data_IF_475819859792
#
_entry.id   IF_475819859792
#
_cell.length_a   1.000
_cell.length_b   1.000
_cell.length_c   1.000
_cell.angle_alpha   90.00
_cell.angle_beta   90.00
_cell.angle_gamma   90.00
#
_symmetry.space_group_name_H-M   'P 1'
#
loop_
_entity.id
_entity.type
_entity.pdbx_description
1 polymer ?
#
# COMPACT_ATOMS: atom_id res chain seq x y z
N UNK A 1 -5.46 -6.47 -8.02
CA UNK A 1 -5.00 -5.44 -7.33
C UNK A 1 -3.24 -5.70 -6.27
N UNK A 2 -3.62 -6.79 -5.27
CA UNK A 2 -2.55 -6.83 -4.46
C UNK A 2 -1.26 -7.59 -5.33
N UNK A 3 -1.52 -8.69 -5.99
CA UNK A 3 -0.55 -9.04 -7.03
C UNK A 3 0.39 -8.28 -7.94
N UNK A 4 -0.36 -7.22 -8.63
CA UNK A 4 0.25 -5.95 -9.58
C UNK A 4 1.13 -5.29 -8.74
N UNK A 5 0.41 -4.71 -7.46
CA UNK A 5 1.29 -4.12 -6.45
C UNK A 5 2.54 -4.43 -6.17
N UNK A 6 2.73 -6.22 -5.65
CA UNK A 6 3.70 -7.06 -5.50
C UNK A 6 4.86 -6.36 -6.50
N UNK A 7 4.62 -7.03 -7.69
CA UNK A 7 5.02 -6.82 -9.09
C UNK A 7 5.53 -5.68 -9.04
N UNK A 8 5.17 -5.05 -9.18
CA UNK A 8 5.73 -3.31 -9.31
C UNK A 8 6.86 -2.83 -8.69
N UNK A 9 6.91 -3.54 -7.01
CA UNK A 9 7.41 -3.07 -6.27
C UNK A 9 8.28 -4.14 -5.84
N UNK A 10 8.63 -5.21 -6.57
CA UNK A 10 9.75 -6.41 -6.19
C UNK A 10 10.66 -6.04 -5.70
N UNK A 11 11.20 -4.58 -6.19
CA UNK A 11 12.56 -4.14 -6.12
C UNK A 11 12.49 -3.39 -4.83
N UNK A 12 11.79 -3.65 -3.93
CA UNK A 12 11.53 -2.42 -2.36
C UNK A 12 11.74 -4.23 -1.54
N UNK A 13 12.27 -3.76 -0.24
CA UNK A 13 11.60 -4.63 0.87
C UNK A 13 10.15 -4.98 0.79
N UNK A 14 9.67 -5.97 0.22
CA UNK A 14 8.05 -6.16 1.02
C UNK A 14 8.05 -7.44 1.63
N UNK A 15 6.79 -7.70 2.38
CA UNK A 15 6.44 -8.18 3.51
C UNK A 15 4.93 -9.08 2.93
N UNK A 16 4.60 -10.02 2.18
CA UNK A 16 3.32 -10.64 1.95
C UNK A 16 2.36 -11.60 3.06
N UNK A 17 2.90 -11.43 4.08
CA UNK A 17 2.17 -12.48 5.35
C UNK A 17 1.09 -12.23 5.61
N UNK A 18 0.48 -11.14 5.64
CA UNK A 18 -0.81 -10.28 6.00
C UNK A 18 -1.12 -9.48 4.96
N UNK A 19 -1.44 -9.79 3.81
CA UNK A 19 -1.73 -8.46 2.32
C UNK A 19 -0.29 -8.30 2.07
N UNK A 20 0.18 -6.83 1.64
CA UNK A 20 1.51 -6.78 1.15
C UNK A 20 1.88 -4.76 1.45
N UNK A 21 2.90 -5.35 2.61
CA UNK A 21 3.33 -4.14 3.02
C UNK A 21 4.34 -4.34 2.29
N UNK A 22 5.21 -2.67 2.52
CA UNK A 22 6.30 -2.16 1.47
C UNK A 22 7.34 -1.12 2.13
N UNK A 23 8.29 -1.11 2.63
CA UNK A 23 8.77 -0.67 2.90
C UNK A 23 10.66 0.17 2.62
N UNK A 24 9.71 1.71 2.64
CA UNK A 24 10.88 2.92 1.75
C UNK A 24 11.48 3.23 3.00
N UNK A 25 12.79 4.03 2.26
CA UNK A 25 13.71 4.66 3.02
C UNK A 25 12.64 5.63 4.47
N UNK A 26 11.96 6.46 3.56
CA UNK A 26 11.35 7.34 4.62
C UNK A 26 9.58 6.85 4.95
N UNK A 27 8.78 5.99 4.44
CA UNK A 27 7.72 5.54 5.03
C UNK A 27 7.73 3.78 4.58
N UNK A 28 6.55 3.44 5.03
CA UNK A 28 5.86 2.12 4.29
C UNK A 28 4.37 2.32 4.21
N UNK A 29 3.98 1.43 3.55
CA UNK A 29 2.66 1.55 2.99
C UNK A 29 2.35 -0.26 2.97
N UNK A 30 1.30 -0.31 3.71
CA UNK A 30 0.79 -1.96 3.94
C UNK A 30 -1.04 -1.63 2.82
N UNK A 31 -1.30 -2.63 2.11
CA UNK A 31 -1.96 -3.29 1.50
C UNK A 31 -2.47 -4.20 2.11
N UNK A 32 -3.89 -4.53 2.98
CA UNK A 32 -4.76 -5.71 3.37
C UNK A 32 -5.97 -5.96 2.81
N UNK A 33 -6.52 -7.00 2.57
CA UNK A 33 -7.77 -6.81 2.62
C UNK A 33 -8.22 -7.14 3.78
N UNK A 34 -9.42 -6.72 3.75
CA UNK A 34 -10.51 -7.35 5.44
C UNK A 34 -11.02 -8.81 4.63
N UNK A 35 -11.25 -9.44 5.87
CA UNK A 35 -11.48 -11.02 6.03
C UNK A 35 -13.19 -10.78 6.02
N UNK A 36 -13.86 -9.89 6.61
CA UNK A 36 -15.26 -10.00 6.76
C UNK A 36 -15.96 -8.51 6.50
N UNK A 37 -15.12 -7.80 5.58
CA UNK A 37 -15.69 -6.78 4.76
C UNK A 37 -14.90 -7.00 3.05
N UNK A 38 -15.82 -6.59 2.33
CA UNK A 38 -15.19 -6.36 0.47
C UNK A 38 -14.55 -5.11 0.71
N UNK A 39 -13.59 -4.83 1.48
CA UNK A 39 -13.08 -3.61 1.14
C UNK A 39 -11.44 -3.98 1.45
N UNK A 40 -10.47 -3.13 0.51
CA UNK A 40 -8.94 -3.16 0.90
C UNK A 40 -8.82 -1.99 1.56
N UNK A 41 -7.80 -2.25 2.73
CA UNK A 41 -6.89 -1.14 3.70
C UNK A 41 -6.24 -0.59 3.12
N UNK A 42 -5.72 0.56 3.05
CA UNK A 42 -4.65 0.81 2.91
C UNK A 42 -3.83 1.74 4.29
N UNK A 43 -3.07 1.43 4.31
CA UNK A 43 -2.63 1.90 5.63
C UNK A 43 -1.01 2.73 5.66
N UNK A 44 -0.46 4.12 5.80
CA UNK A 44 0.95 4.55 5.44
C UNK A 44 1.35 5.19 6.48
N UNK A 45 2.52 5.09 6.98
CA UNK A 45 3.12 5.60 8.04
C UNK A 45 4.80 6.27 7.69
N UNK A 46 4.34 7.91 7.61
CA UNK A 46 5.53 8.52 7.53
C UNK A 46 6.07 9.51 8.72
N UNK A 47 7.32 10.55 8.37
CA UNK A 47 7.90 11.19 9.59
C UNK A 47 7.12 12.38 10.20
N UNK A 48 5.62 12.60 8.93
CA UNK A 48 4.90 13.40 9.48
C UNK A 48 3.86 12.96 8.91
N UNK A 49 2.30 13.40 9.80
CA UNK A 49 0.89 13.52 9.41
C UNK A 49 0.66 13.69 7.73
N UNK A 50 1.12 15.08 7.51
CA UNK A 50 0.69 15.33 6.18
C UNK A 50 1.91 14.46 4.91
N UNK A 51 2.67 14.34 5.34
CA UNK A 51 3.21 13.36 4.46
C UNK A 51 2.89 11.80 4.48
N UNK A 52 2.46 10.81 5.49
CA UNK A 52 1.43 9.96 5.18
C UNK A 52 0.29 10.04 4.35
N UNK A 53 -0.47 11.21 4.62
CA UNK A 53 -1.76 11.80 4.16
C UNK A 53 -1.55 11.92 2.29
N UNK A 54 -0.24 11.94 2.14
CA UNK A 54 0.22 12.24 0.48
C UNK A 54 0.39 11.05 0.33
N UNK A 55 0.98 10.26 1.03
CA UNK A 55 1.19 9.02 0.47
C UNK A 55 0.01 8.35 0.16
N UNK A 56 -1.12 8.51 1.09
CA UNK A 56 -2.23 7.62 1.52
C UNK A 56 -2.89 7.58 -0.21
N UNK A 57 -3.00 8.87 -0.16
CA UNK A 57 -3.83 9.67 -1.51
C UNK A 57 -2.63 9.03 -3.00
N UNK A 58 -1.68 9.04 -3.02
CA UNK A 58 -0.66 8.56 -3.78
C UNK A 58 -0.80 6.98 -4.34
N UNK A 59 -1.15 6.44 -3.07
CA UNK A 59 -1.92 4.91 -3.03
C UNK A 59 -3.08 4.58 -3.66
N UNK A 60 -3.46 5.71 -3.18
CA UNK A 60 -4.88 5.12 -3.41
C UNK A 60 -5.70 5.71 -4.89
N UNK A 61 -4.48 6.75 -5.46
CA UNK A 61 -5.03 6.66 -6.81
C UNK A 61 -4.43 5.50 -7.65
N UNK A 62 -3.24 5.06 -6.86
CA UNK A 62 -2.45 3.86 -8.11
C UNK A 62 -4.02 2.80 -8.00
N UNK A 63 -4.11 2.09 -6.75
CA UNK A 63 -5.08 1.20 -6.74
C UNK A 63 -5.78 1.35 -7.72
N UNK A 64 -6.78 2.66 -7.59
CA UNK A 64 -7.87 3.13 -8.76
C UNK A 64 -7.60 2.84 -10.04
N UNK A 65 -6.25 3.22 -10.76
CA UNK A 65 -5.65 3.21 -11.69
C UNK A 65 -5.48 1.58 -12.22
N UNK A 66 -5.22 0.97 -10.79
CA UNK A 66 -5.20 -0.55 -11.49
C UNK A 66 -6.63 -1.68 -11.62
N UNK A 67 -7.90 -1.56 -11.08
CA UNK A 67 -9.30 -1.45 -10.87
C UNK A 67 -9.75 -1.36 -12.62
N UNK A 68 -9.23 -0.37 -13.20
CA UNK A 68 -9.11 -0.06 -14.64
C UNK A 68 -9.00 -1.00 -15.70
#
# INVERSE_FOLDING_TARGET
>A
IVKKLSKKYSDQNINTDDGLRIDFENHWVHFRKSNTEPIIRCIAEAGTEELANKYIDKYFAEVEKLMT
#
